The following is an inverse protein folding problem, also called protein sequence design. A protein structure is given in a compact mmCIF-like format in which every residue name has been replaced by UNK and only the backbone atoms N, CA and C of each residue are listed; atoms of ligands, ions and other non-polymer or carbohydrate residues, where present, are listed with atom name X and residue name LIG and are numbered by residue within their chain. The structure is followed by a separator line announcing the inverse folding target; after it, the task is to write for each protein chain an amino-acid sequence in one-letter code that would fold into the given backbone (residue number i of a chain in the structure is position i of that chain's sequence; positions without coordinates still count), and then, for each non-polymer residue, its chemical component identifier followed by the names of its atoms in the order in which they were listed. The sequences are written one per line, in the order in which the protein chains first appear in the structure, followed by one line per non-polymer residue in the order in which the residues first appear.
data_IF_137648925528
#
_entry.id   IF_137648925528
#
_cell.length_a   1.000
_cell.length_b   1.000
_cell.length_c   1.000
_cell.angle_alpha   90.00
_cell.angle_beta   90.00
_cell.angle_gamma   90.00
#
_symmetry.space_group_name_H-M   'P 1'
#
loop_
_entity.id
_entity.type
_entity.pdbx_description
1 polymer ?
#
# COMPACT_ATOMS: atom_id res chain seq x y z
N UNK A 1 -30.17 5.28 39.46
CA UNK A 1 -30.00 5.85 39.00
C UNK A 1 -28.17 6.12 39.11
N UNK A 2 -27.20 5.40 38.29
CA UNK A 2 -25.92 5.00 38.55
C UNK A 2 -25.50 6.01 37.62
N UNK A 3 -25.30 7.16 37.46
CA UNK A 3 -24.54 8.07 36.68
C UNK A 3 -22.83 7.99 37.00
N UNK A 4 -22.60 7.26 36.12
CA UNK A 4 -21.31 6.87 36.23
C UNK A 4 -20.87 8.25 35.76
N UNK A 5 -19.69 8.92 36.41
CA UNK A 5 -19.19 10.26 35.97
C UNK A 5 -18.23 9.82 35.68
N UNK A 6 -17.66 8.98 34.56
CA UNK A 6 -16.65 8.78 33.67
C UNK A 6 -16.00 10.13 33.15
N UNK A 7 -14.88 10.37 33.64
CA UNK A 7 -13.77 11.19 33.08
C UNK A 7 -13.76 10.30 31.83
N UNK A 8 -14.07 11.10 30.68
CA UNK A 8 -13.42 10.71 29.01
C UNK A 8 -11.93 10.13 29.27
N UNK A 9 -11.82 9.13 29.75
CA UNK A 9 -10.61 8.61 29.33
C UNK A 9 -10.68 8.09 28.29
N UNK A 10 -9.52 8.47 27.03
CA UNK A 10 -9.44 8.35 25.66
C UNK A 10 -8.37 6.72 26.22
N UNK A 11 -9.31 6.25 26.29
CA UNK A 11 -8.98 4.81 27.05
C UNK A 11 -8.36 3.98 26.34
N UNK A 12 -7.32 3.82 26.00
CA UNK A 12 -6.67 2.68 25.50
C UNK A 12 -7.30 1.19 25.68
N UNK A 13 -7.72 -0.10 25.28
CA UNK A 13 -8.00 -1.20 25.17
C UNK A 13 -6.94 -2.12 26.04
N UNK A 14 -6.96 -2.22 26.80
CA UNK A 14 -5.77 -3.31 27.58
C UNK A 14 -6.16 -4.87 27.03
N UNK A 15 -5.33 -5.51 26.94
CA UNK A 15 -5.24 -7.12 26.20
C UNK A 15 -4.19 -7.37 26.99
N UNK A 16 -4.90 -8.55 28.02
CA UNK A 16 -4.17 -9.13 28.85
C UNK A 16 -2.26 -9.83 28.08
N UNK A 17 -2.01 -9.84 28.59
CA UNK A 17 0.12 -10.20 27.82
C UNK A 17 0.53 -9.13 26.86
N UNK A 18 -0.49 -8.47 26.23
CA UNK A 18 -0.16 -7.31 25.33
C UNK A 18 -0.24 -5.62 25.43
N UNK A 19 -0.60 -5.48 26.38
CA UNK A 19 -0.64 -3.98 27.17
C UNK A 19 -1.52 -3.20 26.68
N UNK A 20 -1.50 -1.94 26.03
CA UNK A 20 -2.41 -1.26 26.19
C UNK A 20 -2.44 -0.64 25.17
N UNK A 21 -4.27 -0.81 23.86
CA UNK A 21 -3.91 -0.37 22.91
C UNK A 21 -4.24 0.85 22.43
N UNK A 22 -4.28 1.88 22.08
CA UNK A 22 -5.10 3.43 21.72
C UNK A 22 -5.19 2.87 20.10
N UNK A 23 -6.84 3.46 19.86
CA UNK A 23 -7.17 3.60 18.77
C UNK A 23 -6.28 3.91 17.82
N UNK A 24 -6.04 3.15 16.90
CA UNK A 24 -5.29 3.16 15.46
C UNK A 24 -5.58 4.51 14.77
N UNK A 25 -6.92 5.37 14.93
CA UNK A 25 -6.79 7.20 14.17
C UNK A 25 -6.27 7.83 15.10
N UNK A 26 -5.64 7.47 16.46
CA UNK A 26 -5.06 8.17 16.57
C UNK A 26 -3.62 8.89 16.74
N UNK A 27 -2.96 9.59 15.98
CA UNK A 27 -1.62 9.78 15.35
C UNK A 27 -1.92 9.80 14.15
N UNK A 28 -0.18 9.50 13.12
CA UNK A 28 0.47 9.59 11.64
C UNK A 28 -0.55 8.64 11.45
N UNK A 29 -1.41 7.48 11.72
CA UNK A 29 -2.22 6.50 11.38
C UNK A 29 -3.82 6.14 10.55
N UNK A 30 -4.19 7.52 10.51
CA UNK A 30 -5.28 7.87 10.04
C UNK A 30 -5.38 7.17 8.68
N UNK A 31 -4.45 7.19 7.82
CA UNK A 31 -4.19 6.92 6.69
C UNK A 31 -2.84 5.28 6.85
N UNK A 32 -3.76 4.19 6.77
CA UNK A 32 -3.22 3.55 7.07
C UNK A 32 -1.70 2.04 5.71
N UNK A 33 -1.62 3.26 4.94
CA UNK A 33 -1.15 2.76 4.10
C UNK A 33 0.07 2.52 4.26
N UNK A 34 1.20 3.07 5.34
CA UNK A 34 2.41 2.42 5.67
C UNK A 34 2.61 1.29 6.41
N UNK A 35 1.59 0.84 6.61
CA UNK A 35 1.18 -0.12 7.74
C UNK A 35 1.29 -1.36 6.90
N UNK A 36 0.12 -1.31 6.03
CA UNK A 36 -0.20 -2.11 5.05
C UNK A 36 0.98 -2.27 4.26
N UNK A 37 1.67 -1.40 3.67
CA UNK A 37 2.89 -1.67 3.08
C UNK A 37 3.78 -2.32 3.80
N UNK A 38 4.36 -2.47 5.19
CA UNK A 38 5.00 -2.42 5.98
C UNK A 38 4.50 -4.80 6.05
N UNK A 39 3.40 -4.40 6.56
CA UNK A 39 2.54 -6.05 6.72
C UNK A 39 2.74 -6.78 5.45
N UNK A 40 2.66 -6.04 4.37
CA UNK A 40 2.73 -6.63 3.07
C UNK A 40 3.98 -7.42 2.65
N UNK A 41 5.36 -6.92 2.91
CA UNK A 41 6.41 -7.30 3.39
C UNK A 41 6.61 -8.14 4.37
N UNK A 42 5.96 -8.36 5.47
CA UNK A 42 5.79 -9.46 6.41
C UNK A 42 5.73 -10.87 5.73
N UNK A 43 4.24 -10.37 5.11
CA UNK A 43 3.51 -11.90 4.58
C UNK A 43 3.78 -12.31 2.80
N UNK A 44 4.49 -11.51 2.59
CA UNK A 44 4.95 -11.43 0.77
C UNK A 44 6.52 -11.19 1.04
N UNK A 45 7.76 -11.98 1.77
CA UNK A 45 8.96 -11.27 1.49
C UNK A 45 10.02 -11.50 0.43
N UNK A 46 9.06 -12.67 -0.62
CA UNK A 46 9.60 -12.45 -1.83
C UNK A 46 9.34 -11.76 -3.26
N UNK A 47 8.38 -10.64 -2.86
CA UNK A 47 7.59 -9.86 -3.21
C UNK A 47 8.32 -8.57 -3.08
N UNK A 48 9.37 -8.03 -3.97
CA UNK A 48 9.71 -6.88 -4.09
C UNK A 48 8.69 -5.42 -3.84
N UNK A 49 7.68 -5.76 -4.22
CA UNK A 49 6.65 -4.65 -4.27
C UNK A 49 4.88 -5.03 -4.68
N UNK A 50 4.04 -4.41 -4.19
CA UNK A 50 2.59 -5.28 -4.80
C UNK A 50 2.38 -4.87 -5.71
N UNK A 51 1.75 -5.32 -6.98
CA UNK A 51 1.21 -5.03 -7.85
C UNK A 51 0.08 -3.68 -8.53
N UNK A 52 -0.51 -3.12 -7.57
CA UNK A 52 -1.62 -2.51 -7.23
C UNK A 52 -1.62 -2.12 -5.53
N UNK A 53 -1.77 -0.54 -5.26
CA UNK A 53 -2.02 -0.58 -4.13
C UNK A 53 -3.13 0.71 -3.76
N UNK A 54 -4.23 0.35 -3.04
CA UNK A 54 -5.73 1.27 -3.17
C UNK A 54 -5.85 1.73 -1.62
N UNK A 55 -5.54 2.82 -1.65
CA UNK A 55 -5.82 3.62 0.20
C UNK A 55 -7.26 4.20 -0.23
N UNK A 56 -8.20 4.02 0.52
CA UNK A 56 -9.26 4.60 0.25
C UNK A 56 -9.45 5.49 1.74
N UNK A 57 -9.70 7.02 1.41
CA UNK A 57 -9.62 7.81 1.78
C UNK A 57 -11.38 8.55 2.14
N UNK A 58 -11.53 9.04 3.25
CA UNK A 58 -13.12 9.35 3.97
C UNK A 58 -13.38 10.55 3.28
N UNK A 59 -12.42 11.38 3.14
CA UNK A 59 -12.31 12.71 2.29
C UNK A 59 -10.90 14.10 2.97
N UNK A 60 -11.25 14.84 2.78
CA UNK A 60 -10.52 15.83 2.90
C UNK A 60 -11.08 16.98 2.58
N UNK A 61 -11.03 18.18 3.27
CA UNK A 61 -10.94 19.85 3.59
C UNK A 61 -10.01 19.98 2.86
N UNK A 62 -9.83 20.57 1.03
CA UNK A 62 -9.26 21.35 0.69
C UNK A 62 -9.11 22.76 1.00
N UNK A 63 -8.06 22.76 1.89
CA UNK A 63 -7.48 24.26 3.05
C UNK A 63 -6.92 25.08 1.74
N UNK A 64 -7.98 25.37 0.73
CA UNK A 64 -7.42 26.38 -0.03
C UNK A 64 -7.13 28.01 0.17
N UNK A 65 -7.92 27.96 1.52
CA UNK A 65 -7.80 29.48 2.32
C UNK A 65 -7.37 29.06 3.83
N UNK A 66 -5.97 29.39 4.40
CA UNK A 66 -5.53 29.39 5.92
C UNK A 66 -7.34 30.06 6.38
N UNK A 67 -8.08 29.04 6.81
CA UNK A 67 -9.13 29.99 7.81
C UNK A 67 -8.80 30.43 7.87
N UNK A 68 -9.10 32.33 7.62
CA UNK A 68 -9.18 33.24 8.64
C UNK A 68 -10.08 33.08 9.85
N UNK A 69 -10.09 31.98 10.71
CA UNK A 69 -10.63 32.21 11.47
C UNK A 69 -10.12 33.28 12.37
N UNK A 70 -11.62 34.42 12.79
CA UNK A 70 -11.87 35.53 13.22
C UNK A 70 -10.96 35.02 14.98
N UNK A 71 -10.52 35.36 15.12
CA UNK A 71 -10.30 34.41 16.08
C UNK A 71 -10.99 35.70 17.39
N UNK A 72 -11.59 35.03 18.27
CA UNK A 72 -12.56 35.97 19.55
C UNK A 72 -11.21 36.21 20.08
N UNK A 73 -10.94 37.67 19.95
CA UNK A 73 -9.84 38.72 20.88
C UNK A 73 -10.57 38.13 22.74
N UNK A 74 -10.29 37.13 23.12
CA UNK A 74 -10.75 37.63 24.51
C UNK A 74 -9.95 38.56 25.47
N UNK A 75 -10.82 39.76 25.51
CA UNK A 75 -10.24 40.80 26.14
C UNK A 75 -10.44 40.35 28.12
N UNK A 76 -9.04 39.99 28.31
CA UNK A 76 -9.36 40.13 29.57
C UNK A 76 -9.02 41.67 30.32
N UNK A 77 -9.51 41.83 31.26
CA UNK A 77 -9.20 43.59 32.21
C UNK A 77 -7.76 43.56 32.37
N UNK A 78 -6.64 43.09 32.37
CA UNK A 78 -5.26 43.09 32.28
C UNK A 78 -4.92 43.49 30.87
N UNK A 79 -3.84 44.14 30.49
CA UNK A 79 -3.68 44.96 29.50
C UNK A 79 -2.61 44.06 28.49
N UNK A 80 -2.89 42.13 28.84
CA UNK A 80 -1.96 41.05 27.58
C UNK A 80 -3.45 40.88 26.72
N UNK A 81 -3.17 41.24 25.60
CA UNK A 81 -4.11 40.62 24.53
C UNK A 81 -3.06 38.95 23.54
N UNK A 82 -3.22 38.14 24.14
CA UNK A 82 -2.83 36.91 24.02
C UNK A 82 -3.75 36.09 22.84
N UNK A 83 -3.18 35.95 21.37
CA UNK A 83 -3.74 35.41 20.59
C UNK A 83 -3.70 34.11 21.04
N UNK A 84 -4.84 33.17 21.03
CA UNK A 84 -4.94 32.02 21.26
C UNK A 84 -4.57 31.13 20.21
N UNK A 85 -4.14 31.26 18.98
CA UNK A 85 -3.24 31.18 18.59
C UNK A 85 -1.86 30.25 19.27
N UNK A 86 -1.43 30.87 20.04
CA UNK A 86 0.03 31.18 20.71
C UNK A 86 0.06 30.04 22.22
N UNK A 87 -1.24 29.81 22.35
CA UNK A 87 -1.12 28.78 23.26
C UNK A 87 -0.08 27.22 23.01
N UNK A 88 0.34 27.19 23.75
CA UNK A 88 0.78 25.47 23.69
C UNK A 88 0.08 24.27 23.37
N UNK A 89 -1.32 24.76 23.89
CA UNK A 89 -2.43 23.48 23.67
C UNK A 89 -3.18 24.00 22.40
N UNK A 90 -2.98 25.17 22.25
CA UNK A 90 -3.79 25.17 20.85
C UNK A 90 -3.00 24.71 19.91
N UNK A 91 -1.51 24.81 19.95
CA UNK A 91 -0.58 24.27 18.74
C UNK A 91 -0.55 22.54 19.09
N UNK A 92 -0.51 22.22 20.19
CA UNK A 92 -0.73 20.82 20.03
C UNK A 92 -1.90 20.18 19.27
N UNK A 93 -3.17 20.76 19.87
CA UNK A 93 -4.64 20.47 19.20
C UNK A 93 -4.33 20.62 17.88
N UNK A 94 -3.55 21.27 17.20
CA UNK A 94 -3.64 21.67 15.75
C UNK A 94 -2.27 20.98 15.23
N UNK A 95 -1.37 20.78 15.91
CA UNK A 95 -0.03 19.54 15.57
C UNK A 95 -1.11 17.96 15.35
N UNK A 96 -1.94 17.75 16.36
CA UNK A 96 -2.66 16.79 16.72
C UNK A 96 -3.80 16.25 15.19
N UNK A 97 -4.39 17.43 14.93
CA UNK A 97 -5.49 17.31 14.17
C UNK A 97 -4.75 16.99 12.45
N UNK A 98 -3.53 18.06 12.39
CA UNK A 98 -2.45 18.23 10.72
C UNK A 98 -1.98 16.67 11.45
N UNK A 99 -1.35 15.63 12.17
CA UNK A 99 -1.23 15.05 12.35
C UNK A 99 -2.66 13.06 11.82
N UNK A 100 -3.99 13.37 12.22
CA UNK A 100 -4.72 13.18 11.48
C UNK A 100 -5.02 13.40 9.99
N UNK A 101 -4.76 14.09 9.03
CA UNK A 101 -4.78 14.45 8.16
C UNK A 101 -4.14 13.33 7.26
N UNK A 102 -5.29 12.31 6.37
CA UNK A 102 -4.83 11.31 6.18
C UNK A 102 -4.48 11.45 4.69
N UNK A 103 -4.55 12.88 4.11
CA UNK A 103 -3.91 13.00 2.70
C UNK A 103 -2.65 13.69 3.47
N UNK A 104 -2.03 13.84 4.26
CA UNK A 104 -0.68 14.27 4.37
C UNK A 104 0.38 13.28 4.33
N UNK A 105 -0.26 12.47 4.71
CA UNK A 105 0.45 11.08 4.77
C UNK A 105 0.62 10.54 3.71
N UNK A 106 -0.61 10.64 2.61
CA UNK A 106 -0.80 9.98 1.16
C UNK A 106 0.61 10.93 0.57
N UNK A 107 0.33 12.26 0.98
CA UNK A 107 1.36 13.14 0.10
C UNK A 107 2.86 12.94 -0.17
N UNK A 108 3.06 12.65 1.35
CA UNK A 108 4.41 12.32 1.98
C UNK A 108 4.94 10.76 1.38
N UNK A 109 4.15 9.63 1.67
CA UNK A 109 4.23 8.60 0.65
C UNK A 109 4.76 8.98 -0.79
N UNK A 110 3.64 9.39 -1.39
CA UNK A 110 4.04 9.76 -3.05
C UNK A 110 5.01 10.68 -3.11
N UNK A 111 6.22 11.74 -2.50
CA UNK A 111 7.01 12.16 -2.41
C UNK A 111 8.24 10.98 -2.50
N UNK A 112 7.82 9.84 -1.58
CA UNK A 112 9.37 9.17 -1.67
C UNK A 112 9.07 7.58 -2.40
N UNK A 113 7.82 7.64 -3.72
CA UNK A 113 7.80 6.74 -4.59
C UNK A 113 8.60 7.55 -5.87
N UNK A 114 8.83 6.49 -6.55
CA UNK A 114 9.65 6.63 -7.70
C UNK A 114 8.53 6.53 -9.13
N UNK A 115 8.84 7.85 -10.05
CA UNK A 115 7.65 8.19 -10.61
C UNK A 115 7.23 7.07 -11.86
N UNK A 116 7.78 6.00 -12.21
CA UNK A 116 7.56 5.15 -12.77
C UNK A 116 6.08 3.79 -12.03
N UNK A 117 6.61 3.77 -10.55
CA UNK A 117 5.51 3.08 -9.52
C UNK A 117 4.56 4.06 -9.67
N UNK A 118 4.39 5.66 -9.29
CA UNK A 118 3.34 6.09 -8.82
C UNK A 118 1.96 5.35 -9.67
N UNK A 119 2.13 5.31 -10.79
CA UNK A 119 0.70 4.58 -11.65
C UNK A 119 0.30 3.39 -11.02
N UNK A 120 1.18 2.59 -10.19
CA UNK A 120 0.05 1.14 -9.58
C UNK A 120 -0.39 1.74 -7.65
N UNK A 121 -0.44 3.05 -7.18
CA UNK A 121 -0.68 3.42 -6.31
C UNK A 121 -1.73 4.54 -6.53
N UNK A 122 -2.97 4.06 -5.94
CA UNK A 122 -4.27 4.66 -5.97
C UNK A 122 -4.65 5.15 -4.56
N UNK A 123 -5.50 6.59 -4.86
CA UNK A 123 -5.97 6.86 -3.60
C UNK A 123 -7.69 7.33 -4.06
N UNK A 124 -8.30 6.69 -3.77
CA UNK A 124 -9.84 6.93 -3.54
C UNK A 124 -10.42 7.58 -2.80
N UNK A 125 -10.34 9.08 -2.46
CA UNK A 125 -10.91 10.51 -1.19
C UNK A 125 -11.83 11.05 -2.23
N UNK A 126 -12.63 11.27 -1.30
CA UNK A 126 -13.96 12.47 -1.55
C UNK A 126 -12.88 13.59 -1.06
N UNK A 127 -13.26 15.06 -2.23
CA UNK A 127 -12.61 16.43 -1.86
C UNK A 127 -14.43 16.92 -1.01
N UNK A 128 -14.13 17.18 0.09
CA UNK A 128 -15.64 17.59 0.57
C UNK A 128 -16.03 19.04 -0.55
N UNK A 129 -16.99 19.35 -0.24
CA UNK A 129 -18.44 20.35 -0.97
C UNK A 129 -17.89 21.31 0.16
N UNK A 130 -17.50 21.23 1.30
CA UNK A 130 -17.38 22.55 2.92
C UNK A 130 -16.73 21.71 3.16
N UNK A 131 -16.93 22.63 4.90
CA UNK A 131 -16.28 22.41 6.03
C UNK A 131 -16.75 20.78 6.51
N UNK A 132 -15.29 20.25 7.11
CA UNK A 132 -15.97 18.30 7.00
C UNK A 132 -17.12 18.78 8.33
N UNK A 133 -18.13 17.87 8.09
CA UNK A 133 -19.24 17.57 9.17
C UNK A 133 -18.29 17.37 10.49
N UNK A 134 -19.92 17.73 11.32
CA UNK A 134 -19.51 17.22 12.45
C UNK A 134 -19.68 15.22 12.70
N UNK A 135 -18.91 14.36 13.54
CA UNK A 135 -19.20 13.18 13.51
C UNK A 135 -20.78 12.89 13.71
N UNK A 136 -21.20 13.41 14.47
CA UNK A 136 -22.86 13.03 14.81
C UNK A 136 -23.85 13.63 14.08
N UNK A 137 -23.36 14.45 13.17
CA UNK A 137 -24.35 15.22 11.83
C UNK A 137 -24.81 14.09 10.80
N UNK A 138 -25.62 13.35 10.97
CA UNK A 138 -26.50 12.55 10.32
C UNK A 138 -27.08 12.73 9.36
N UNK A 139 -27.76 14.29 9.32
CA UNK A 139 -27.85 14.89 8.08
C UNK A 139 -27.41 14.98 7.19
N UNK A 140 -26.17 14.83 7.45
CA UNK A 140 -24.89 15.33 6.36
C UNK A 140 -24.66 13.66 5.31
N UNK A 141 -25.57 12.50 6.17
CA UNK A 141 -25.04 11.49 5.03
C UNK A 141 -24.99 11.33 3.68
N UNK A 142 -26.46 11.75 3.20
CA UNK A 142 -27.05 11.74 2.23
C UNK A 142 -25.88 12.83 1.14
N UNK A 143 -25.96 13.54 1.70
CA UNK A 143 -25.01 15.02 0.79
C UNK A 143 -23.01 14.50 1.03
N UNK A 144 -22.89 13.75 1.69
CA UNK A 144 -21.64 12.83 1.73
C UNK A 144 -21.55 11.83 0.84
N UNK A 145 -22.70 10.81 0.62
CA UNK A 145 -23.18 9.67 0.08
C UNK A 145 -23.16 10.54 -1.68
N UNK A 146 -24.09 11.38 -1.80
CA UNK A 146 -23.81 11.95 -3.28
C UNK A 146 -23.04 12.55 -3.21
N UNK A 147 -22.28 13.03 -2.93
CA UNK A 147 -20.63 14.10 -2.98
C UNK A 147 -20.28 13.03 -3.76
N UNK A 148 -19.59 12.11 -3.14
CA UNK A 148 -19.06 10.45 -3.85
C UNK A 148 -19.33 10.14 -5.16
N UNK A 149 -21.09 9.99 -5.42
CA UNK A 149 -21.69 9.81 -6.60
C UNK A 149 -21.11 10.47 -7.87
N UNK A 150 -20.88 11.95 -7.75
CA UNK A 150 -21.02 13.01 -8.32
C UNK A 150 -19.79 13.85 -8.71
N UNK A 151 -18.86 12.95 -7.48
CA UNK A 151 -17.44 13.57 -7.93
C UNK A 151 -16.64 13.69 -9.33
N UNK A 152 -16.66 14.71 -9.73
CA UNK A 152 -15.90 15.08 -11.15
C UNK A 152 -14.82 13.61 -11.72
N UNK A 153 -14.27 13.71 -10.86
CA UNK A 153 -13.25 12.33 -11.34
C UNK A 153 -13.25 11.01 -10.48
N UNK A 154 -14.47 10.98 -10.26
CA UNK A 154 -14.97 9.73 -9.41
C UNK A 154 -14.63 8.57 -10.58
N UNK A 155 -15.58 8.97 -12.02
CA UNK A 155 -15.95 7.81 -12.50
C UNK A 155 -14.49 7.24 -13.23
N UNK A 156 -13.90 8.09 -13.93
CA UNK A 156 -12.36 7.80 -14.33
C UNK A 156 -11.55 7.11 -13.48
N UNK A 157 -11.45 7.62 -12.18
CA UNK A 157 -10.56 6.95 -10.92
C UNK A 157 -10.90 5.88 -10.56
N UNK A 158 -11.92 5.38 -10.33
CA UNK A 158 -12.98 4.24 -10.19
C UNK A 158 -12.61 3.05 -11.36
N UNK A 159 -12.65 3.29 -12.99
CA UNK A 159 -12.30 2.76 -13.66
C UNK A 159 -11.22 2.69 -13.46
N UNK A 160 -10.07 3.44 -13.51
CA UNK A 160 -8.42 2.88 -13.24
C UNK A 160 -8.00 2.20 -12.89
N UNK A 161 -8.66 2.43 -11.24
CA UNK A 161 -8.41 1.51 -9.84
C UNK A 161 -8.59 0.02 -10.74
N UNK A 162 -10.41 0.10 -11.19
CA UNK A 162 -10.92 -1.58 -11.27
C UNK A 162 -10.26 -1.98 -12.51
N UNK A 163 -9.76 -1.39 -13.35
CA UNK A 163 -8.70 -1.88 -14.70
C UNK A 163 -7.33 -2.48 -14.12
N UNK A 164 -6.73 -1.67 -13.05
CA UNK A 164 -5.60 -1.64 -12.39
C UNK A 164 -5.83 -3.01 -11.94
N UNK A 165 -6.64 -3.32 -10.82
CA UNK A 165 -6.91 -4.97 -10.17
C UNK A 165 -7.51 -6.01 -11.24
N UNK A 166 -8.21 -5.43 -12.25
CA UNK A 166 -8.73 -6.70 -12.89
C UNK A 166 -7.37 -7.41 -13.74
N UNK A 167 -6.55 -6.23 -14.18
CA UNK A 167 -5.19 -6.72 -14.88
C UNK A 167 -3.95 -7.06 -13.94
N UNK A 168 -4.21 -7.06 -12.75
CA UNK A 168 -3.07 -7.24 -11.54
C UNK A 168 -3.70 -8.98 -11.46
N UNK A 169 -4.73 -9.12 -11.76
CA UNK A 169 -5.25 -10.83 -11.89
C UNK A 169 -4.66 -11.36 -12.87
N UNK A 170 -3.61 -10.87 -13.68
CA UNK A 170 -3.49 -12.07 -14.89
C UNK A 170 -2.11 -12.35 -14.40
N UNK A 171 -1.10 -13.04 -14.97
CA UNK A 171 -0.40 -13.40 -14.58
C UNK A 171 0.85 -14.94 -15.41
N UNK A 172 2.08 -14.88 -15.58
CA UNK A 172 2.85 -15.09 -16.78
C UNK A 172 3.77 -16.53 -15.89
N UNK A 173 3.23 -17.63 -16.83
CA UNK A 173 3.62 -18.81 -16.35
C UNK A 173 4.52 -19.27 -17.73
N UNK A 174 5.84 -19.47 -17.32
CA UNK A 174 6.73 -20.06 -18.30
C UNK A 174 6.70 -21.70 -18.25
N UNK A 175 6.44 -22.45 -19.71
CA UNK A 175 6.45 -23.87 -19.84
C UNK A 175 7.37 -24.70 -19.49
N UNK A 176 8.24 -23.88 -20.16
CA UNK A 176 9.77 -25.12 -19.94
C UNK A 176 11.05 -23.98 -20.04
N UNK A 177 12.21 -24.28 -19.57
CA UNK A 177 13.41 -23.88 -19.81
C UNK A 177 13.65 -23.42 -21.36
N UNK A 178 13.60 -21.95 -21.30
CA UNK A 178 14.10 -21.37 -22.83
C UNK A 178 14.89 -22.11 -23.68
N UNK A 179 14.95 -22.35 -24.95
CA UNK A 179 16.10 -23.18 -25.84
C UNK A 179 16.44 -22.01 -26.87
N UNK A 180 18.05 -21.98 -26.30
CA UNK A 180 18.71 -21.16 -27.12
C UNK A 180 18.78 -21.56 -28.62
N UNK A 181 18.29 -20.62 -29.73
CA UNK A 181 18.49 -20.96 -31.05
C UNK A 181 18.89 -19.25 -31.95
N UNK A 182 19.93 -19.41 -32.53
CA UNK A 182 20.54 -18.53 -33.56
C UNK A 182 20.38 -16.96 -32.55
N UNK A 183 21.40 -16.87 -31.75
CA UNK A 183 21.64 -15.77 -30.74
C UNK A 183 20.81 -15.72 -29.56
N UNK A 184 19.64 -15.94 -29.65
CA UNK A 184 18.29 -16.22 -28.66
C UNK A 184 17.78 -16.90 -28.07
N UNK A 185 17.37 -16.87 -26.46
CA UNK A 185 16.29 -17.53 -26.14
C UNK A 185 15.02 -17.60 -26.58
N UNK A 186 14.25 -18.40 -26.95
CA UNK A 186 13.31 -18.95 -27.06
C UNK A 186 12.48 -19.36 -25.90
N UNK A 187 11.22 -18.42 -25.47
CA UNK A 187 10.84 -18.60 -24.31
C UNK A 187 9.01 -18.83 -24.73
N UNK A 188 8.54 -20.13 -23.90
CA UNK A 188 7.52 -20.67 -24.04
C UNK A 188 6.62 -20.34 -22.68
N UNK A 189 5.35 -20.04 -23.22
CA UNK A 189 4.96 -19.81 -21.58
C UNK A 189 3.12 -19.61 -21.92
N UNK A 190 2.59 -19.28 -21.02
CA UNK A 190 1.04 -18.59 -20.94
C UNK A 190 0.62 -17.55 -19.78
N UNK A 191 0.20 -17.06 -20.18
CA UNK A 191 -0.61 -15.53 -19.45
C UNK A 191 -2.33 -16.28 -19.22
N UNK A 192 -2.38 -16.38 -18.27
CA UNK A 192 -3.31 -16.95 -17.41
C UNK A 192 -3.64 -15.76 -16.23
N UNK A 193 -5.27 -16.55 -15.95
CA UNK A 193 -6.04 -14.85 -15.01
C UNK A 193 -6.48 -15.82 -14.00
N UNK A 194 -6.19 -15.54 -12.74
CA UNK A 194 -6.75 -15.70 -11.08
C UNK A 194 -7.67 -16.48 -10.76
N UNK A 195 -8.84 -15.40 -12.07
CA UNK A 195 -10.34 -15.49 -12.01
C UNK A 195 -11.02 -15.86 -13.14
N UNK A 196 -12.06 -16.30 -13.68
CA UNK A 196 -12.96 -16.26 -14.41
C UNK A 196 -13.63 -14.67 -14.36
N UNK A 197 -13.93 -14.71 -13.58
CA UNK A 197 -14.54 -13.42 -13.13
C UNK A 197 -13.93 -11.99 -13.70
N UNK A 198 -12.87 -12.05 -13.00
CA UNK A 198 -11.87 -11.04 -13.18
C UNK A 198 -11.74 -10.84 -15.05
N UNK A 199 -11.43 -11.62 -15.59
CA UNK A 199 -11.60 -11.71 -17.03
C UNK A 199 -12.95 -10.75 -17.61
N UNK A 200 -14.06 -11.44 -16.90
CA UNK A 200 -15.09 -10.87 -17.84
C UNK A 200 -15.45 -9.81 -17.07
N UNK A 201 -14.92 -9.56 -15.87
CA UNK A 201 -15.32 -8.04 -15.43
C UNK A 201 -14.58 -7.24 -16.46
N UNK A 202 -13.48 -7.43 -16.63
CA UNK A 202 -12.38 -6.43 -17.79
C UNK A 202 -13.15 -6.32 -18.96
N UNK A 203 -13.40 -7.50 -20.07
CA UNK A 203 -13.65 -7.17 -20.75
C UNK A 203 -14.90 -6.26 -20.86
N UNK A 204 -16.17 -6.53 -19.77
CA UNK A 204 -17.32 -5.85 -19.36
C UNK A 204 -17.02 -4.32 -19.11
N UNK A 205 -15.67 -4.42 -18.66
CA UNK A 205 -15.47 -2.28 -18.52
C UNK A 205 -14.71 -1.66 -20.14
N UNK A 206 -13.77 -2.72 -20.72
CA UNK A 206 -13.57 -2.48 -22.03
C UNK A 206 -14.16 -3.20 -23.58
N UNK A 207 -15.29 -3.00 -23.70
CA UNK A 207 -15.83 -4.09 -24.69
C UNK A 207 -15.25 -3.32 -25.92
N UNK A 208 -14.46 -2.35 -26.14
CA UNK A 208 -14.12 -2.25 -27.50
C UNK A 208 -13.02 -3.50 -28.56
N UNK A 209 -12.76 -4.52 -27.14
CA UNK A 209 -11.79 -6.00 -27.86
C UNK A 209 -10.81 -5.82 -28.82
N UNK A 210 -10.53 -4.61 -27.90
CA UNK A 210 -8.29 -3.87 -28.42
C UNK A 210 -7.47 -4.60 -27.68
N UNK A 211 -7.71 -4.89 -25.99
CA UNK A 211 -6.62 -4.98 -25.34
C UNK A 211 -6.21 -6.65 -26.08
N UNK A 212 -4.66 -6.10 -25.66
CA UNK A 212 -3.92 -6.64 -26.72
C UNK A 212 -2.78 -7.11 -25.57
N UNK A 213 -2.07 -8.41 -25.42
CA UNK A 213 -0.23 -8.30 -24.45
C UNK A 213 0.28 -7.87 -25.30
N UNK A 214 1.73 -7.25 -24.80
CA UNK A 214 3.10 -6.78 -25.17
C UNK A 214 4.00 -7.20 -23.97
N UNK A 215 5.12 -7.70 -24.29
CA UNK A 215 6.27 -7.23 -23.56
C UNK A 215 7.05 -6.08 -23.89
N UNK A 216 7.09 -5.43 -22.93
CA UNK A 216 7.54 -3.83 -23.52
C UNK A 216 6.64 -3.12 -24.18
N UNK A 217 7.68 -2.94 -26.06
CA UNK A 217 6.99 -2.48 -26.77
C UNK A 217 6.55 -3.42 -27.69
N UNK A 218 6.87 -4.51 -27.65
CA UNK A 218 6.90 -5.47 -28.70
C UNK A 218 5.27 -6.20 -28.65
N UNK A 219 4.47 -6.28 -29.81
CA UNK A 219 3.22 -7.20 -29.42
C UNK A 219 3.74 -8.49 -29.68
N UNK A 220 2.86 -9.37 -28.95
CA UNK A 220 2.86 -10.54 -28.18
C UNK A 220 1.64 -11.33 -29.53
N UNK A 221 0.95 -10.51 -30.28
CA UNK A 221 -0.12 -10.75 -31.68
C UNK A 221 -1.68 -11.48 -30.84
N UNK A 222 -1.14 -11.81 -29.07
CA UNK A 222 -2.31 -12.44 -28.37
C UNK A 222 -3.22 -11.30 -27.88
N UNK A 223 -4.39 -11.03 -28.26
CA UNK A 223 -5.70 -10.33 -27.95
C UNK A 223 -6.43 -10.95 -26.60
N UNK A 224 -6.84 -10.22 -25.64
CA UNK A 224 -7.74 -10.90 -24.33
C UNK A 224 -8.87 -11.20 -24.79
N UNK A 225 -9.34 -12.63 -24.92
CA UNK A 225 -10.74 -13.21 -25.45
C UNK A 225 -11.41 -14.10 -24.10
N UNK A 226 -12.74 -14.06 -24.61
CA UNK A 226 -13.56 -15.64 -23.53
C UNK A 226 -12.98 -16.44 -24.07
N UNK A 227 -12.73 -16.58 -25.67
CA UNK A 227 -12.60 -18.01 -26.01
C UNK A 227 -10.69 -18.69 -25.36
N UNK A 228 -10.57 -18.06 -24.83
CA UNK A 228 -9.25 -18.66 -24.58
C UNK A 228 -9.25 -19.31 -22.59
N UNK A 229 -10.92 -19.34 -22.34
CA UNK A 229 -11.48 -20.39 -21.41
C UNK A 229 -11.71 -21.58 -21.33
N UNK A 230 -10.94 -22.47 -20.21
CA UNK A 230 -11.13 -23.88 -20.75
C UNK A 230 -12.91 -23.86 -20.46
N UNK A 231 -13.47 -24.82 -21.57
CA UNK A 231 -14.50 -25.21 -21.23
C UNK A 231 -14.68 -25.98 -20.09
N UNK A 232 -14.04 -26.78 -19.50
CA UNK A 232 -14.13 -27.91 -18.57
C UNK A 232 -13.71 -26.79 -17.00
N UNK A 233 -12.52 -26.81 -17.01
CA UNK A 233 -12.24 -26.00 -15.79
C UNK A 233 -12.74 -24.37 -15.71
N UNK A 234 -12.70 -23.87 -16.81
CA UNK A 234 -12.91 -22.35 -16.39
C UNK A 234 -11.72 -21.31 -16.27
N UNK A 235 -11.02 -21.81 -16.29
CA UNK A 235 -9.03 -21.35 -16.33
C UNK A 235 -9.38 -21.16 -17.61
N UNK A 236 -8.46 -19.61 -17.39
CA UNK A 236 -7.63 -18.65 -18.81
C UNK A 236 -6.96 -19.22 -18.91
N UNK A 237 -6.36 -19.08 -20.27
CA UNK A 237 -4.72 -19.62 -20.44
C UNK A 237 -4.94 -18.71 -22.13
N UNK A 238 -3.69 -18.20 -22.39
CA UNK A 238 -3.42 -18.16 -23.26
C UNK A 238 -2.02 -18.08 -23.52
N UNK A 239 -1.61 -19.10 -24.17
CA UNK A 239 -0.35 -19.21 -24.91
C UNK A 239 0.32 -17.90 -25.88
N UNK A 240 1.84 -17.69 -25.34
CA UNK A 240 2.68 -16.44 -25.77
C UNK A 240 3.93 -16.59 -26.06
N UNK A 241 4.39 -16.37 -26.86
CA UNK A 241 5.63 -16.56 -26.66
C UNK A 241 6.44 -15.59 -27.44
N UNK A 242 8.20 -15.44 -27.26
CA UNK A 242 8.84 -14.07 -26.99
C UNK A 242 10.56 -14.53 -27.40
N UNK A 243 10.95 -13.48 -27.57
CA UNK A 243 12.75 -14.23 -27.46
C UNK A 243 13.06 -13.22 -26.77
N UNK A 244 14.28 -13.44 -26.08
CA UNK A 244 15.58 -12.56 -24.94
C UNK A 244 16.59 -12.74 -25.36
N UNK A 245 17.56 -12.27 -25.27
CA UNK A 245 19.16 -12.12 -26.25
C UNK A 245 19.51 -13.11 -24.63
N UNK A 246 19.41 -12.83 -23.01
CA UNK A 246 19.91 -13.70 -22.25
C UNK A 246 18.84 -14.06 -21.26
N UNK A 247 19.18 -15.03 -20.31
CA UNK A 247 17.95 -15.93 -19.53
C UNK A 247 17.75 -14.58 -18.33
N UNK A 248 18.48 -13.36 -18.27
CA UNK A 248 19.28 -12.27 -16.89
C UNK A 248 18.45 -10.77 -17.63
N UNK A 249 18.02 -11.05 -18.97
CA UNK A 249 17.24 -10.15 -19.20
C UNK A 249 15.55 -10.30 -18.95
N UNK A 250 15.04 -9.10 -18.55
CA UNK A 250 13.96 -8.41 -17.72
C UNK A 250 12.84 -8.44 -19.03
N UNK A 251 11.65 -8.98 -18.89
CA UNK A 251 10.88 -8.83 -19.42
C UNK A 251 9.67 -8.01 -18.69
N UNK A 252 8.30 -7.37 -19.32
CA UNK A 252 8.20 -6.71 -18.66
C UNK A 252 6.64 -6.81 -19.60
N UNK A 253 5.46 -7.87 -19.37
CA UNK A 253 4.07 -8.44 -19.55
C UNK A 253 3.37 -7.23 -19.69
N UNK A 254 2.73 -6.78 -20.33
CA UNK A 254 1.62 -5.56 -20.09
C UNK A 254 0.64 -5.86 -21.12
N UNK A 255 -0.38 -5.62 -20.47
CA UNK A 255 -2.25 -5.19 -21.59
C UNK A 255 -2.17 -3.70 -21.70
N UNK A 256 -2.29 -3.68 -22.81
CA UNK A 256 -2.43 -2.07 -23.62
C UNK A 256 -3.58 -2.07 -24.58
N UNK A 257 -4.57 -1.13 -24.27
CA UNK A 257 -6.03 -0.96 -24.90
C UNK A 257 -6.04 0.39 -25.61
N UNK A 258 -4.70 1.15 -25.28
CA UNK A 258 -4.70 2.32 -26.28
C UNK A 258 -3.29 3.07 -26.53
N UNK A 259 -3.08 3.71 -27.41
CA UNK A 259 -1.89 4.25 -27.79
C UNK A 259 -0.91 4.64 -26.73
N UNK A 260 -1.77 5.05 -25.26
CA UNK A 260 -1.27 5.49 -24.46
C UNK A 260 -1.11 5.14 -23.45
N UNK A 261 -2.06 3.92 -23.04
CA UNK A 261 -2.63 3.24 -22.10
C UNK A 261 -2.04 1.74 -22.08
N UNK A 262 -1.68 1.73 -21.19
CA UNK A 262 -1.25 0.26 -20.96
C UNK A 262 -0.50 -0.02 -19.14
N UNK A 263 -0.98 -1.42 -18.92
CA UNK A 263 -0.25 -1.41 -17.76
C UNK A 263 0.24 -2.91 -17.70
N UNK A 264 1.38 -3.46 -16.89
CA UNK A 264 1.58 -4.27 -16.16
C UNK A 264 0.78 -5.57 -15.75
N UNK A 265 1.12 -6.84 -16.54
CA UNK A 265 0.30 -7.73 -15.51
C UNK A 265 0.94 -7.93 -13.85
N UNK A 266 0.31 -9.01 -13.28
CA UNK A 266 1.06 -9.23 -12.23
C UNK A 266 2.72 -9.58 -12.17
N UNK A 267 3.28 -9.37 -10.76
CA UNK A 267 4.89 -10.08 -10.64
C UNK A 267 5.45 -9.26 -12.48
N UNK A 268 5.73 -8.10 -12.54
CA UNK A 268 5.98 -7.51 -14.26
C UNK A 268 6.81 -6.62 -13.33
N UNK A 269 8.68 -5.96 -13.97
CA UNK A 269 8.88 -6.81 -14.62
C UNK A 269 9.88 -8.36 -13.82
N UNK A 270 10.21 -8.73 -15.14
CA UNK A 270 10.99 -9.90 -13.91
C UNK A 270 12.05 -10.69 -15.13
N UNK A 271 13.03 -10.75 -14.69
CA UNK A 271 14.37 -11.22 -15.43
C UNK A 271 13.39 -13.62 -16.03
N UNK A 272 13.95 -13.46 -16.92
CA UNK A 272 13.16 -14.96 -17.53
C UNK A 272 14.00 -16.10 -16.07
N UNK A 273 15.59 -15.87 -15.87
CA UNK A 273 15.96 -16.65 -14.32
C UNK A 273 14.91 -17.17 -13.47
N UNK A 274 14.31 -15.84 -12.76
CA UNK A 274 13.68 -15.87 -11.79
C UNK A 274 12.20 -16.72 -12.11
N UNK A 275 12.01 -16.89 -13.24
CA UNK A 275 10.59 -17.85 -13.71
C UNK A 275 11.11 -19.44 -13.52
N UNK A 276 12.61 -19.81 -14.08
CA UNK A 276 13.16 -20.84 -14.31
C UNK A 276 13.29 -21.47 -12.72
N UNK A 277 13.64 -20.53 -11.93
CA UNK A 277 13.97 -20.35 -10.34
C UNK A 277 12.83 -20.79 -9.36
N UNK A 278 11.72 -19.78 -10.01
CA UNK A 278 10.53 -19.62 -9.18
C UNK A 278 9.85 -21.15 -9.40
N UNK A 279 9.66 -21.46 -10.44
CA UNK A 279 8.89 -22.41 -10.86
C UNK A 279 9.64 -24.19 -10.98
N UNK A 280 10.56 -23.95 -10.54
CA UNK A 280 11.92 -25.36 -10.27
C UNK A 280 11.80 -25.97 -11.64
N UNK A 281 12.17 -25.53 -12.93
CA UNK A 281 12.07 -25.86 -14.15
C UNK A 281 13.46 -26.19 -14.44
N UNK A 282 14.52 -26.22 -13.20
CA UNK A 282 15.97 -26.65 -13.62
C UNK A 282 16.06 -27.58 -13.12
N UNK A 283 14.78 -28.25 -12.00
CA UNK A 283 15.22 -28.77 -10.88
C UNK A 283 15.27 -30.85 -11.51
N UNK A 284 16.45 -30.98 -10.93
CA UNK A 284 16.82 -32.21 -11.89
C UNK A 284 16.20 -33.56 -12.20
N UNK A 285 15.10 -33.84 -10.91
CA UNK A 285 13.77 -35.02 -11.14
C UNK A 285 12.37 -34.80 -11.79
N UNK A 286 12.30 -33.34 -12.31
CA UNK A 286 11.11 -32.71 -12.73
C UNK A 286 10.19 -32.51 -11.21
N UNK A 287 10.63 -32.07 -9.90
CA UNK A 287 10.44 -31.92 -8.85
C UNK A 287 8.88 -30.58 -8.73
N UNK A 288 9.09 -30.14 -9.56
CA UNK A 288 7.89 -29.21 -9.90
C UNK A 288 6.51 -29.38 -10.10
N UNK A 289 6.55 -30.82 -10.23
CA UNK A 289 4.93 -31.50 -10.37
C UNK A 289 5.14 -32.25 -8.95
N UNK A 290 5.42 -32.08 -7.80
CA UNK A 290 5.74 -32.85 -6.38
C UNK A 290 5.13 -31.89 -5.44
N UNK A 291 5.84 -30.60 -5.53
CA UNK A 291 5.84 -29.21 -4.79
C UNK A 291 4.23 -28.64 -4.57
N UNK A 292 3.74 -28.91 -5.86
CA UNK A 292 2.52 -28.07 -5.77
C UNK A 292 1.60 -29.29 -5.18
N UNK A 293 0.32 -28.55 -4.54
CA UNK A 293 -0.62 -30.02 -4.04
C UNK A 293 -1.46 -29.94 -5.62
N UNK A 294 -1.66 -31.27 -5.67
CA UNK A 294 -1.87 -31.95 -7.35
C UNK A 294 -2.56 -30.96 -7.92
N UNK A 295 -2.38 -29.69 -8.50
CA UNK A 295 -3.22 -28.70 -9.01
C UNK A 295 -4.15 -29.30 -10.38
N UNK A 296 -5.67 -29.10 -9.76
CA UNK A 296 -6.30 -30.24 -10.11
C UNK A 296 -6.39 -30.24 -11.70
N UNK A 297 -6.00 -30.87 -12.27
CA UNK A 297 -5.01 -30.89 -13.78
C UNK A 297 -6.18 -31.28 -14.22
N UNK A 298 -7.29 -30.13 -15.23
CA UNK A 298 -7.68 -30.35 -16.24
C UNK A 298 -7.07 -31.44 -17.25
N UNK A 299 -7.75 -32.17 -17.60
CA UNK A 299 -7.38 -33.07 -18.89
C UNK A 299 -7.42 -32.55 -20.37
N UNK A 300 -8.15 -31.60 -20.49
CA UNK A 300 -7.97 -30.36 -21.63
C UNK A 300 -7.15 -29.62 -21.39
N UNK A 301 -6.97 -28.77 -20.57
CA UNK A 301 -5.78 -27.86 -20.14
C UNK A 301 -4.47 -28.82 -20.82
N UNK A 302 -4.32 -29.80 -19.80
CA UNK A 302 -2.65 -30.98 -20.12
C UNK A 302 -2.46 -30.86 -21.72
N UNK A 303 -3.19 -31.72 -22.43
CA UNK A 303 -3.76 -31.97 -23.90
C UNK A 303 -2.86 -30.65 -24.76
N UNK A 304 -3.39 -29.46 -24.14
CA UNK A 304 -3.10 -28.25 -25.22
C UNK A 304 -1.94 -27.73 -24.74
N UNK A 305 -1.44 -28.04 -23.73
CA UNK A 305 0.27 -27.71 -23.15
C UNK A 305 1.23 -28.23 -24.33
N UNK A 306 1.12 -29.51 -24.50
CA UNK A 306 1.76 -30.66 -25.69
C UNK A 306 1.87 -30.24 -26.99
N UNK A 307 3.00 -28.91 -27.30
CA UNK A 307 3.35 -28.59 -28.22
C UNK A 307 4.44 -29.81 -28.81
N UNK A 308 4.66 -29.69 -29.99
CA UNK A 308 5.70 -30.83 -30.54
C UNK A 308 6.91 -29.85 -30.29
N UNK A 309 8.01 -30.83 -29.56
CA UNK A 309 9.67 -30.60 -28.97
C UNK A 309 10.16 -29.91 -30.36
N UNK A 310 11.10 -29.00 -30.26
CA UNK A 310 12.00 -28.51 -31.02
C UNK A 310 13.27 -29.38 -30.78
N UNK A 311 13.97 -29.92 -31.55
CA UNK A 311 15.20 -30.80 -31.36
C UNK A 311 16.22 -29.71 -30.77
N UNK A 312 16.14 -30.28 -29.57
CA UNK A 312 17.28 -29.88 -28.58
C UNK A 312 18.56 -29.78 -28.85
N UNK A 313 19.59 -28.63 -28.67
CA UNK A 313 20.79 -28.57 -28.51
C UNK A 313 20.94 -28.34 -26.75
N UNK A 314 22.01 -29.27 -26.40
CA UNK A 314 21.79 -29.78 -25.01
C UNK A 314 22.60 -28.13 -24.01
N UNK A 315 22.48 -27.46 -23.65
CA UNK A 315 23.06 -26.28 -22.36
C UNK A 315 24.48 -26.58 -22.12
N UNK A 316 25.15 -25.61 -22.69
CA UNK A 316 26.31 -25.84 -21.75
C UNK A 316 26.06 -25.13 -20.49
N UNK A 317 26.72 -25.86 -19.63
CA UNK A 317 26.44 -25.20 -18.11
C UNK A 317 27.92 -24.21 -18.25
N UNK A 318 27.61 -22.76 -17.72
CA UNK A 318 28.73 -22.36 -16.59
C UNK A 318 29.17 -22.97 -15.51
N UNK A 319 30.06 -23.44 -15.54
CA UNK A 319 30.96 -24.40 -14.49
C UNK A 319 30.76 -23.05 -13.15
N UNK A 320 29.79 -23.51 -12.43
CA UNK A 320 29.93 -22.63 -10.96
C UNK A 320 31.26 -23.11 -10.23
N UNK A 321 32.55 -22.16 -10.23
CA UNK A 321 33.00 -22.41 -9.16
C UNK A 321 32.27 -22.85 -8.15
N UNK A 322 32.57 -24.21 -7.44
CA UNK A 322 32.34 -24.63 -6.08
C UNK A 322 33.23 -23.29 -5.19
N UNK A 323 32.88 -22.31 -4.89
CA UNK A 323 33.79 -22.05 -3.53
C UNK A 323 32.82 -22.70 -2.67
N UNK A 324 33.37 -23.25 -1.31
CA UNK A 324 32.74 -23.78 -0.20
C UNK A 324 33.44 -22.58 0.61
N UNK A 325 32.07 -21.69 0.96
CA UNK A 325 32.29 -20.75 1.88
C UNK A 325 31.35 -21.50 2.41
N UNK A 326 31.74 -21.66 3.97
CA UNK A 326 30.42 -21.67 5.07
C UNK A 326 29.21 -21.65 5.23
N UNK A 327 28.23 -22.38 4.65
CA UNK A 327 27.01 -21.86 4.83
C UNK A 327 26.61 -21.88 6.80
N UNK A 328 27.01 -20.91 7.47
CA UNK A 328 27.03 -21.00 8.69
C UNK A 328 26.81 -19.42 8.76
N UNK A 329 26.27 -18.23 8.30
CA UNK A 329 26.11 -16.78 9.00
C UNK A 329 25.23 -16.38 7.84
N UNK A 330 24.10 -17.23 7.07
CA UNK A 330 23.04 -16.28 6.91
C UNK A 330 21.64 -16.78 7.30
N UNK A 331 21.43 -17.74 8.37
CA UNK A 331 20.37 -18.23 9.49
C UNK A 331 20.05 -16.86 10.32
N UNK A 332 21.13 -15.73 10.35
CA UNK A 332 20.82 -14.55 11.48
C UNK A 332 19.58 -14.09 10.91
N UNK A 333 18.24 -14.26 11.01
CA UNK A 333 17.19 -13.24 10.95
C UNK A 333 17.71 -12.14 11.32
N UNK A 334 17.29 -10.67 10.69
CA UNK A 334 17.55 -9.68 11.23
C UNK A 334 16.63 -9.34 11.85
N UNK A 335 17.30 -9.52 13.73
CA UNK A 335 16.29 -8.50 15.20
C UNK A 335 15.76 -7.44 14.54
N UNK A 336 14.93 -7.35 14.52
CA UNK A 336 14.10 -5.91 14.58
C UNK A 336 14.50 -5.04 15.39
N UNK A 337 14.42 -3.90 15.57
CA UNK A 337 14.57 -2.66 15.86
C UNK A 337 14.24 -2.61 17.12
N UNK A 338 14.59 -3.40 18.31
CA UNK A 338 14.48 -2.29 19.69
C UNK A 338 13.88 -1.51 20.14
N UNK A 339 12.78 -1.08 19.81
CA UNK A 339 12.53 0.78 20.18
C UNK A 339 12.19 0.56 21.68
N UNK A 340 13.86 0.82 22.35
CA UNK A 340 14.00 0.87 23.82
C UNK A 340 13.21 2.16 24.00
N UNK A 341 11.59 2.20 24.90
CA UNK A 341 11.17 3.25 25.12
C UNK A 341 11.70 4.01 26.49
N UNK A 342 13.15 4.92 25.84
CA UNK A 342 13.38 5.26 27.14
C UNK A 342 13.01 5.83 28.48
N UNK A 343 12.73 5.20 29.47
CA UNK A 343 11.83 5.42 30.82
C UNK A 343 12.35 7.10 31.03
N UNK A 344 11.53 7.88 30.79
CA UNK A 344 11.73 9.48 31.16
C UNK A 344 12.29 9.66 32.35
N UNK A 345 13.74 10.26 32.41
CA UNK A 345 14.36 10.26 34.28
C UNK A 345 14.03 11.27 34.90
N UNK A 346 13.57 10.89 35.93
CA UNK A 346 12.66 11.84 36.39
C UNK A 346 13.84 13.11 37.10
N UNK A 347 13.27 14.26 36.41
CA UNK A 347 13.70 15.81 36.31
C UNK A 347 14.30 16.08 37.71
N UNK A 348 15.81 16.15 38.10
CA UNK A 348 16.62 16.05 39.13
C UNK A 348 16.16 16.94 40.18
N UNK A 349 15.73 16.42 41.52
CA UNK A 349 15.72 17.23 42.68
C UNK A 349 15.75 18.69 42.37
N UNK A 350 14.89 19.58 42.46
CA UNK A 350 15.63 21.34 42.80
C UNK A 350 15.65 21.08 44.22
N UNK A 351 16.56 20.94 44.80
CA UNK A 351 17.21 21.72 46.03
C UNK A 351 16.31 22.74 46.81
N UNK A 352 16.05 22.65 47.83
CA UNK A 352 15.01 23.95 48.61
C UNK A 352 15.65 24.98 48.53
N UNK A 353 15.43 26.07 48.11
CA UNK A 353 15.55 27.37 48.25
C UNK A 353 15.86 27.83 49.66
N UNK A 354 16.61 27.76 50.50
CA UNK A 354 16.94 28.77 52.00
C UNK A 354 15.98 29.72 52.17
N UNK A 355 14.93 29.33 53.47
CA UNK A 355 14.35 30.37 54.30
C UNK A 355 15.99 31.14 55.04
N UNK A 356 15.72 32.06 54.52
CA UNK A 356 15.89 33.10 55.23
C UNK A 356 15.07 34.35 55.50
N UNK A 357 14.77 34.21 57.03
CA UNK A 357 14.54 35.07 57.79
C UNK A 357 13.12 36.44 57.48
N UNK A 358 12.47 35.66 58.06
CA UNK A 358 11.67 36.50 59.23
C UNK A 358 12.01 37.64 60.17
N UNK A 359 11.50 38.62 59.95
CA UNK A 359 11.18 39.72 61.25
C UNK A 359 11.23 40.83 60.54
N UNK A 360 9.93 42.04 61.25
CA UNK A 360 8.60 42.20 61.46
C UNK A 360 8.73 43.67 60.38
N UNK A 361 7.90 44.12 59.95
CA UNK A 361 6.92 45.00 60.01
C UNK A 361 5.38 45.49 60.44
N UNK A 362 5.78 45.54 61.91
CA UNK A 362 4.77 45.81 62.55
C UNK A 362 3.77 47.31 62.51
N UNK A 363 2.80 47.70 62.19
CA UNK A 363 2.21 49.07 62.96
C UNK A 363 1.85 49.97 61.35
N UNK A 364 0.35 49.90 60.98
CA UNK A 364 -0.24 50.96 60.71
C UNK A 364 -1.91 50.82 60.91
N UNK A 365 -1.60 50.85 62.38
CA UNK A 365 -3.38 50.91 62.73
C UNK A 365 -3.93 52.64 62.48
N UNK A 366 -5.21 52.36 62.31
CA UNK A 366 -6.01 53.24 62.50
C UNK A 366 -5.85 55.06 61.56
N UNK A 367 -6.55 55.29 60.39
CA UNK A 367 -7.51 56.39 60.58
C UNK A 367 -8.47 55.55 59.21
N UNK A 368 -9.89 55.66 59.65
CA UNK A 368 -10.87 56.29 59.67
C UNK A 368 -12.14 55.52 60.24
N UNK A 369 -12.51 56.33 61.07
CA UNK A 369 -13.89 56.14 61.41
C UNK A 369 -14.49 57.49 62.09
N UNK A 370 -15.65 57.96 61.41
CA UNK A 370 -16.67 58.85 61.85
C UNK A 370 -17.94 58.79 60.74
N UNK A 371 -18.66 57.97 61.38
CA UNK A 371 -20.30 58.38 60.95
C UNK A 371 -21.06 58.88 59.61
#
# INVERSE_FOLDING_TARGET
MYMASGKGDVGGASISQLGTYQDGGVNHHNNPINIALWESRYIWPSVVRPDVVLSLGTGYEETGQSPVVMTPKVKFPWSFSFSVRETPLHRLIQSFKGSMDGQSTWRELMNHIHEDEKRDYFRLTLELPGPEPAIDDYGAMELLSSAVRLQPRGPEARRNVLMALLISSFYFELHEIPTYNNGMYYCNGAIRCRSSGALRSLLNVHPLGDLEFFNGRTSLGAFLSDRDLCKSCRRYQKTVHFFVKSLEDEISLCLKWSVDQTRNISAMPRRVSWFIDRQGLDMPFGAAAICDPPSVTCKVCTLSEQVPALEREPLRRPKRKLEAQSIEDERREPKPPVWTIEPLRPKRKLSPVREEDERPRKKLERIYGQV
#
